data_IF_110289164928
#
_entry.id   IF_110289164928
#
_cell.length_a   1.000
_cell.length_b   1.000
_cell.length_c   1.000
_cell.angle_alpha   90.00
_cell.angle_beta   90.00
_cell.angle_gamma   90.00
#
_symmetry.space_group_name_H-M   'P 1'
#
loop_
_entity.id
_entity.type
_entity.pdbx_description
1 polymer ?
#
# COMPACT_ATOMS: atom_id res chain seq x y z
N UNK A 1 29.64 18.84 -32.03
CA UNK A 1 28.24 19.05 -32.31
C UNK A 1 27.52 17.92 -32.78
N UNK A 2 27.42 17.51 -34.25
CA UNK A 2 26.72 15.68 -34.47
C UNK A 2 26.41 14.60 -33.44
N UNK A 3 27.83 14.21 -32.69
CA UNK A 3 27.67 13.11 -31.47
C UNK A 3 27.16 13.70 -30.55
N UNK A 4 26.85 14.83 -30.09
CA UNK A 4 25.46 15.31 -28.88
C UNK A 4 24.54 15.21 -29.36
N UNK A 5 24.25 15.36 -31.05
CA UNK A 5 22.56 15.54 -31.59
C UNK A 5 22.01 13.61 -31.76
N UNK A 6 23.31 13.15 -32.05
CA UNK A 6 22.49 11.80 -31.46
C UNK A 6 22.60 11.38 -30.53
N UNK A 7 23.74 11.33 -29.39
CA UNK A 7 23.50 11.51 -28.08
C UNK A 7 22.35 11.95 -27.42
N UNK A 8 21.35 13.33 -27.83
CA UNK A 8 20.38 13.54 -27.37
C UNK A 8 19.07 12.90 -27.97
N UNK A 9 18.85 12.41 -29.43
CA UNK A 9 18.08 11.51 -29.90
C UNK A 9 17.96 10.65 -29.29
N UNK A 10 18.67 9.82 -28.71
CA UNK A 10 18.62 8.24 -28.28
C UNK A 10 18.24 8.67 -26.67
N UNK A 11 18.32 9.57 -26.06
CA UNK A 11 17.53 9.67 -24.80
C UNK A 11 15.60 9.90 -24.73
N UNK A 12 15.97 10.69 -25.99
CA UNK A 12 13.91 10.74 -26.13
C UNK A 12 13.62 9.33 -26.53
N UNK A 13 13.82 8.35 -27.08
CA UNK A 13 13.14 7.38 -27.49
C UNK A 13 12.92 6.38 -26.03
N UNK A 14 13.25 6.93 -25.13
CA UNK A 14 13.26 6.56 -23.72
C UNK A 14 12.44 6.80 -22.72
N UNK A 15 12.02 8.32 -23.34
CA UNK A 15 10.84 8.83 -22.66
C UNK A 15 9.33 8.77 -23.24
N UNK A 16 9.04 7.45 -24.26
CA UNK A 16 8.30 6.98 -24.77
C UNK A 16 7.16 6.78 -23.89
N UNK A 17 5.42 6.90 -24.29
CA UNK A 17 4.40 7.25 -23.92
C UNK A 17 4.28 6.06 -22.75
N UNK A 18 3.86 5.89 -21.53
CA UNK A 18 3.46 5.75 -20.82
C UNK A 18 2.39 5.50 -20.47
N UNK A 19 1.32 4.04 -20.96
CA UNK A 19 -0.69 4.54 -20.73
C UNK A 19 -0.44 4.23 -19.07
N UNK A 20 -0.83 5.30 -18.86
CA UNK A 20 -1.94 5.33 -17.69
C UNK A 20 -2.68 4.47 -17.50
N UNK A 21 -2.66 3.42 -16.41
CA UNK A 21 -3.74 2.52 -16.32
C UNK A 21 -4.75 3.38 -15.23
N UNK A 22 -6.27 3.84 -15.46
CA UNK A 22 -6.74 4.09 -14.59
C UNK A 22 -7.48 2.72 -14.24
N UNK A 23 -7.35 2.41 -12.58
CA UNK A 23 -8.24 1.17 -12.48
C UNK A 23 -8.96 1.76 -11.03
N UNK A 24 -10.20 1.75 -11.36
CA UNK A 24 -11.09 2.33 -10.61
C UNK A 24 -11.70 0.56 -9.76
N UNK A 25 -11.22 1.12 -8.12
CA UNK A 25 -11.54 0.49 -7.24
C UNK A 25 -12.36 0.22 -6.54
N UNK A 26 -13.57 -0.55 -6.34
CA UNK A 26 -14.67 -0.75 -5.41
C UNK A 26 -13.93 -0.47 -4.03
N UNK A 27 -14.73 0.28 -3.30
CA UNK A 27 -14.80 0.65 -1.72
C UNK A 27 -15.57 -0.27 -0.94
N UNK A 28 -15.59 -0.64 -0.11
CA UNK A 28 -16.53 -1.53 0.77
C UNK A 28 -16.47 -0.77 2.02
N UNK A 29 -17.57 -1.18 2.69
CA UNK A 29 -17.57 -0.81 4.30
C UNK A 29 -16.17 -1.47 5.26
N UNK A 30 -16.05 -0.85 5.97
CA UNK A 30 -14.53 -1.06 6.64
C UNK A 30 -14.89 -2.73 7.24
N UNK A 31 -14.03 -3.67 7.78
CA UNK A 31 -14.11 -5.18 8.41
C UNK A 31 -13.24 -4.21 9.24
N UNK A 32 -13.37 -5.52 10.85
CA UNK A 32 -12.23 -5.56 11.56
C UNK A 32 -10.92 -6.65 11.17
N UNK A 33 -9.67 -5.99 11.04
CA UNK A 33 -8.62 -6.96 10.87
C UNK A 33 -7.91 -7.36 12.52
N UNK A 34 -7.96 -8.56 12.52
CA UNK A 34 -7.00 -9.15 13.58
C UNK A 34 -5.89 -9.59 13.12
N UNK A 35 -4.38 -8.76 13.68
CA UNK A 35 -3.35 -9.35 13.49
C UNK A 35 -2.76 -10.12 14.53
N UNK A 36 -2.45 -11.48 15.46
CA UNK A 36 -1.85 -11.60 15.72
C UNK A 36 -0.25 -13.19 16.27
N UNK A 37 0.88 -12.73 17.02
CA UNK A 37 1.58 -13.71 16.75
C UNK A 37 1.57 -14.28 18.08
N UNK A 38 0.88 -16.16 18.43
CA UNK A 38 -0.09 -16.15 19.29
C UNK A 38 1.46 -17.42 19.57
N UNK A 39 1.75 -17.45 21.04
CA UNK A 39 2.68 -19.00 21.53
C UNK A 39 1.70 -19.41 22.71
N UNK A 40 2.34 -20.38 22.78
CA UNK A 40 2.03 -21.75 23.77
C UNK A 40 2.81 -20.98 25.28
N UNK A 41 3.59 -19.95 25.32
CA UNK A 41 4.42 -19.53 26.75
C UNK A 41 3.18 -18.93 27.56
N UNK A 42 2.90 -19.04 28.49
CA UNK A 42 2.37 -18.53 30.13
C UNK A 42 2.94 -16.82 30.02
N UNK A 43 2.47 -16.43 28.68
CA UNK A 43 3.16 -14.55 29.21
C UNK A 43 1.93 -13.74 28.26
N UNK A 44 1.44 -12.63 28.65
CA UNK A 44 0.58 -11.30 28.23
C UNK A 44 0.85 -11.45 26.66
N UNK A 45 -0.22 -12.31 25.83
CA UNK A 45 -0.28 -11.73 24.39
C UNK A 45 -0.41 -10.49 23.84
N UNK A 46 0.15 -10.09 22.54
CA UNK A 46 -0.07 -8.78 22.18
C UNK A 46 -1.13 -9.48 20.95
N UNK A 47 -2.70 -8.53 20.95
CA UNK A 47 -3.37 -8.98 19.63
C UNK A 47 -3.90 -7.08 19.42
N UNK A 48 -3.85 -6.84 17.63
CA UNK A 48 -4.00 -6.13 17.00
C UNK A 48 -5.01 -5.79 16.27
N UNK A 49 -5.34 -4.83 16.72
CA UNK A 49 -6.86 -4.54 16.20
C UNK A 49 -7.15 -3.59 15.41
N UNK A 50 -7.41 -3.46 13.90
CA UNK A 50 -7.31 -2.06 13.15
C UNK A 50 -8.46 -2.68 12.46
N UNK A 51 -8.94 -1.23 11.51
CA UNK A 51 -10.37 -1.25 10.19
C UNK A 51 -9.44 -1.06 8.98
N UNK A 52 -10.00 -2.61 8.03
CA UNK A 52 -9.66 -1.94 6.34
C UNK A 52 -9.67 -0.81 6.23
N UNK A 53 -8.95 -0.43 5.19
CA UNK A 53 -8.74 0.55 4.57
C UNK A 53 -8.89 0.08 2.82
N UNK A 54 -8.94 1.81 2.10
CA UNK A 54 -9.08 1.02 1.04
C UNK A 54 -7.66 0.99 0.31
N UNK A 55 -7.53 0.06 -1.33
CA UNK A 55 -6.46 -0.42 -1.60
C UNK A 55 -5.26 0.53 -1.95
N UNK A 56 -5.66 1.64 -2.08
CA UNK A 56 -4.69 3.08 -2.52
C UNK A 56 -4.47 3.59 -1.12
N UNK A 57 -5.25 3.22 -0.23
CA UNK A 57 -4.96 4.42 0.80
C UNK A 57 -3.39 4.33 1.58
N UNK A 58 -2.54 4.73 1.76
CA UNK A 58 -1.26 4.79 1.91
C UNK A 58 -1.37 5.24 3.73
N UNK A 59 -2.22 5.72 4.39
CA UNK A 59 -2.19 5.84 5.45
C UNK A 59 -1.87 4.97 6.83
N UNK A 60 -1.57 5.20 7.53
CA UNK A 60 -1.52 4.27 9.07
C UNK A 60 -3.14 3.63 9.25
N UNK A 61 -3.81 2.65 9.51
CA UNK A 61 -5.09 1.79 9.84
C UNK A 61 -5.44 2.29 10.96
N UNK A 62 -6.73 2.89 11.00
CA UNK A 62 -7.01 3.04 12.04
C UNK A 62 -7.64 1.84 12.81
N UNK A 63 -6.82 2.21 14.48
CA UNK A 63 -6.57 1.27 15.34
C UNK A 63 -8.07 1.42 16.09
N UNK A 64 -8.12 -0.03 16.43
CA UNK A 64 -9.72 -0.28 17.43
C UNK A 64 -9.04 0.16 18.71
N UNK A 65 -9.34 0.53 19.86
CA UNK A 65 -8.77 1.05 21.65
C UNK A 65 -10.24 0.53 21.79
N UNK A 66 -9.97 0.00 23.15
CA UNK A 66 -10.86 0.00 24.21
C UNK A 66 -11.88 -1.91 23.77
N UNK A 67 -11.49 -1.90 23.02
CA UNK A 67 -12.06 -3.52 23.19
C UNK A 67 -11.92 -4.20 24.32
N UNK A 68 -13.48 -5.04 24.62
CA UNK A 68 -13.50 -5.60 25.76
C UNK A 68 -13.95 -6.79 25.24
N UNK A 69 -13.78 -7.95 25.63
CA UNK A 69 -13.70 -9.28 25.65
C UNK A 69 -14.62 -9.28 26.81
#
# INVERSE_FOLDING_TARGET
>A
MKKLIYFLGFIVIFAACEDVIDVNLESGPPQVVVDAWLTNEEKPQEIKLTLSQDYLNSSIAEGIDNAAV
#
